data_IF_847348347216
#
_entry.id   IF_847348347216
#
_cell.length_a   1.000
_cell.length_b   1.000
_cell.length_c   1.000
_cell.angle_alpha   90.00
_cell.angle_beta   90.00
_cell.angle_gamma   90.00
#
_symmetry.space_group_name_H-M   'P 1'
#
loop_
_entity.id
_entity.type
_entity.pdbx_description
1 polymer ?
#
# COMPACT_ATOMS: atom_id res chain seq x y z
N UNK A 1 3.49 1.35 -32.53
CA UNK A 1 2.54 0.78 -33.43
C UNK A 1 1.10 1.98 -33.67
N UNK A 2 1.02 2.09 -32.87
CA UNK A 2 -0.52 3.44 -32.70
C UNK A 2 0.24 5.20 -33.35
N UNK A 3 1.69 5.30 -33.10
CA UNK A 3 2.23 6.40 -33.75
C UNK A 3 2.57 6.26 -35.10
N UNK A 4 2.53 5.43 -34.92
CA UNK A 4 2.95 4.99 -36.94
C UNK A 4 1.65 5.07 -37.68
N UNK A 5 0.53 4.90 -37.08
CA UNK A 5 -0.91 4.77 -38.08
C UNK A 5 -1.40 6.23 -38.46
N UNK A 6 -1.86 6.67 -39.46
CA UNK A 6 -2.07 7.50 -40.45
C UNK A 6 -3.22 8.16 -39.30
N UNK A 7 -4.30 8.03 -38.83
CA UNK A 7 -5.58 8.32 -37.90
C UNK A 7 -4.49 8.00 -36.30
N UNK A 8 -4.12 8.23 -35.56
CA UNK A 8 -3.80 7.91 -34.02
C UNK A 8 -5.03 7.72 -33.59
N UNK A 9 -5.30 6.74 -32.63
CA UNK A 9 -6.57 6.49 -31.85
C UNK A 9 -6.21 7.35 -30.58
N UNK A 10 -6.98 8.08 -29.77
CA UNK A 10 -6.85 8.81 -28.73
C UNK A 10 -6.89 7.25 -27.42
N UNK A 11 -6.03 7.62 -26.48
CA UNK A 11 -6.40 6.82 -25.18
C UNK A 11 -7.29 7.02 -24.68
N UNK A 12 -8.20 8.43 -24.49
CA UNK A 12 -9.33 8.43 -24.10
C UNK A 12 -10.78 7.57 -24.43
N UNK A 13 -10.41 6.94 -25.88
CA UNK A 13 -11.29 6.41 -26.73
C UNK A 13 -11.21 4.77 -26.06
N UNK A 14 -10.59 4.65 -25.17
CA UNK A 14 -10.56 3.13 -25.17
C UNK A 14 -11.77 3.11 -23.61
N UNK A 15 -11.51 4.30 -23.27
CA UNK A 15 -12.24 4.59 -21.59
C UNK A 15 -13.71 3.66 -21.51
N UNK A 16 -14.16 3.64 -21.02
CA UNK A 16 -15.92 3.26 -20.88
C UNK A 16 -16.48 3.81 -19.56
N UNK A 17 -16.88 4.97 -20.24
CA UNK A 17 -17.40 5.95 -18.86
C UNK A 17 -18.40 5.54 -17.95
N UNK A 18 -18.96 4.51 -18.27
CA UNK A 18 -20.52 4.07 -18.11
C UNK A 18 -20.25 2.71 -17.07
N UNK A 19 -18.94 2.39 -16.98
CA UNK A 19 -18.55 1.55 -16.08
C UNK A 19 -18.69 1.96 -14.81
N UNK A 20 -18.71 3.11 -14.11
CA UNK A 20 -18.30 3.69 -12.89
C UNK A 20 -19.98 3.71 -12.15
N UNK A 21 -21.17 3.44 -13.20
CA UNK A 21 -22.22 3.78 -13.21
C UNK A 21 -22.97 2.13 -13.25
N UNK A 22 -22.16 1.55 -13.51
CA UNK A 22 -22.89 -0.31 -13.59
C UNK A 22 -22.14 -1.31 -12.39
N UNK A 23 -20.62 -0.78 -12.36
CA UNK A 23 -19.86 -1.45 -10.88
C UNK A 23 -19.16 -0.69 -10.42
N UNK A 24 -19.48 -1.05 -9.09
CA UNK A 24 -18.26 -0.43 -8.17
C UNK A 24 -16.91 -0.78 -8.41
N UNK A 25 -16.17 -0.14 -8.78
CA UNK A 25 -15.36 -0.09 -9.20
C UNK A 25 -14.16 -0.62 -7.47
N UNK A 26 -13.83 -0.47 -6.56
CA UNK A 26 -13.68 -0.24 -5.54
C UNK A 26 -13.68 -1.53 -5.32
N UNK A 27 -14.92 -2.23 -5.10
CA UNK A 27 -15.14 -3.24 -4.08
C UNK A 27 -14.70 -4.67 -5.57
N UNK A 28 -14.99 -4.48 -6.86
CA UNK A 28 -14.38 -5.41 -7.99
C UNK A 28 -12.76 -5.19 -7.98
N UNK A 29 -12.60 -3.93 -7.81
CA UNK A 29 -10.86 -4.39 -7.96
C UNK A 29 -10.31 -4.89 -6.12
N UNK A 30 -10.76 -4.86 -5.33
CA UNK A 30 -10.71 -6.11 -4.08
C UNK A 30 -10.65 -7.09 -4.14
N UNK A 31 -12.01 -7.47 -4.92
CA UNK A 31 -12.51 -8.76 -5.42
C UNK A 31 -11.49 -9.31 -6.11
N UNK A 32 -10.90 -8.44 -7.62
CA UNK A 32 -10.22 -9.05 -8.61
C UNK A 32 -8.56 -9.48 -7.65
N UNK A 33 -8.26 -8.79 -6.79
CA UNK A 33 -7.22 -8.43 -5.93
C UNK A 33 -6.74 -10.16 -4.92
N UNK A 34 -8.09 -10.33 -4.22
CA UNK A 34 -8.11 -11.50 -3.73
C UNK A 34 -7.89 -12.66 -4.58
N UNK A 35 -8.65 -12.81 -5.74
CA UNK A 35 -9.00 -14.02 -6.68
C UNK A 35 -7.48 -14.28 -7.18
N UNK A 36 -6.46 -12.98 -7.49
CA UNK A 36 -5.23 -12.78 -8.44
C UNK A 36 -4.48 -13.73 -7.03
N UNK A 37 -4.46 -13.47 -5.47
CA UNK A 37 -3.87 -14.18 -4.57
C UNK A 37 -4.25 -15.72 -4.04
N UNK A 38 -5.49 -15.88 -4.74
CA UNK A 38 -6.19 -17.32 -3.75
C UNK A 38 -5.49 -18.37 -5.22
N UNK A 39 -5.05 -18.04 -6.02
CA UNK A 39 -4.86 -19.25 -7.05
C UNK A 39 -5.81 -20.46 -7.34
N UNK A 40 -6.93 -19.57 -7.07
CA UNK A 40 -8.29 -20.48 -7.73
C UNK A 40 -8.68 -20.22 -8.83
N UNK A 41 -9.79 -20.76 -9.19
CA UNK A 41 -10.54 -20.20 -10.97
C UNK A 41 -10.89 -18.62 -10.55
N UNK A 42 -10.26 -18.51 -11.77
CA UNK A 42 -10.24 -16.68 -12.30
C UNK A 42 -11.77 -16.29 -13.28
N UNK A 43 -12.56 -15.26 -12.78
CA UNK A 43 -13.71 -15.09 -13.27
C UNK A 43 -13.23 -13.97 -14.40
N UNK A 44 -14.24 -13.38 -15.21
CA UNK A 44 -13.64 -12.27 -15.99
C UNK A 44 -13.70 -11.56 -14.83
N UNK A 45 -12.72 -10.42 -15.32
CA UNK A 45 -12.93 -9.08 -14.29
C UNK A 45 -12.68 -7.80 -15.23
N UNK A 46 -12.95 -6.18 -15.55
CA UNK A 46 -12.48 -5.80 -16.54
C UNK A 46 -11.00 -5.27 -15.65
N UNK A 47 -11.06 -5.62 -14.58
CA UNK A 47 -9.17 -5.13 -13.64
C UNK A 47 -8.38 -5.88 -15.20
N UNK A 48 -8.86 -6.82 -15.41
CA UNK A 48 -7.54 -7.41 -16.50
C UNK A 48 -7.50 -6.40 -17.20
N UNK A 49 -8.34 -5.49 -17.68
CA UNK A 49 -8.10 -4.31 -19.01
C UNK A 49 -8.00 -2.71 -18.35
N UNK A 50 -6.72 -2.53 -17.99
CA UNK A 50 -6.77 -1.10 -17.29
C UNK A 50 -6.98 0.42 -17.88
N UNK A 51 -6.79 -0.31 -19.73
CA UNK A 51 -6.91 0.65 -20.63
C UNK A 51 -8.89 1.14 -20.34
N UNK A 52 -9.47 0.29 -19.88
CA UNK A 52 -10.93 0.78 -19.75
C UNK A 52 -11.50 1.80 -18.92
N UNK A 53 -10.54 1.74 -17.83
CA UNK A 53 -10.28 3.05 -17.22
C UNK A 53 -9.80 4.68 -17.39
N UNK A 54 -10.92 5.17 -16.84
CA UNK A 54 -10.12 6.54 -17.24
C UNK A 54 -9.41 7.08 -15.73
N UNK A 55 -8.45 8.38 -15.77
CA UNK A 55 -7.59 8.01 -14.54
C UNK A 55 -8.10 8.54 -13.27
N UNK A 56 -9.42 8.79 -13.00
CA UNK A 56 -10.06 8.67 -12.09
C UNK A 56 -10.36 7.36 -11.39
N UNK A 57 -10.64 6.70 -11.62
CA UNK A 57 -10.78 5.31 -11.37
C UNK A 57 -9.63 4.18 -11.06
N UNK A 58 -8.51 5.14 -12.04
CA UNK A 58 -7.09 4.25 -11.75
C UNK A 58 -6.87 5.27 -10.65
N UNK A 59 -6.72 6.38 -10.13
CA UNK A 59 -6.21 6.70 -8.98
C UNK A 59 -6.77 6.21 -7.72
N UNK A 60 -8.15 5.66 -7.81
CA UNK A 60 -8.80 5.35 -6.92
C UNK A 60 -8.41 3.41 -6.44
N UNK A 61 -8.22 2.62 -7.86
CA UNK A 61 -7.87 1.65 -7.93
C UNK A 61 -6.10 1.74 -6.88
N UNK A 62 -5.16 2.78 -7.15
CA UNK A 62 -3.74 2.72 -6.52
C UNK A 62 -3.84 3.04 -5.52
N UNK A 63 -5.48 4.00 -4.75
CA UNK A 63 -5.45 4.61 -3.70
C UNK A 63 -5.77 3.38 -2.83
N UNK A 64 -6.75 2.31 -3.33
CA UNK A 64 -7.00 1.37 -2.72
C UNK A 64 -5.84 0.25 -2.47
N UNK A 65 -5.12 -0.34 -3.61
CA UNK A 65 -3.97 -1.23 -2.92
C UNK A 65 -3.20 -0.80 -2.45
N UNK A 66 -2.69 0.95 -2.14
CA UNK A 66 -1.82 1.61 -1.40
C UNK A 66 -2.07 1.39 0.34
N UNK A 67 -3.75 1.29 0.64
CA UNK A 67 -4.19 1.42 1.79
C UNK A 67 -4.46 -0.63 2.40
N UNK A 68 -4.52 -1.47 1.19
CA UNK A 68 -4.29 -2.92 1.49
C UNK A 68 -2.89 -3.10 2.17
N UNK A 69 -1.93 -2.96 0.99
CA UNK A 69 -0.63 -2.85 1.27
C UNK A 69 -0.07 -2.61 2.66
N UNK A 70 -0.63 -1.49 3.28
CA UNK A 70 -0.32 -0.63 4.31
C UNK A 70 -0.74 -1.31 5.25
N UNK A 71 -2.22 -1.60 5.25
CA UNK A 71 -2.87 -3.06 6.38
C UNK A 71 -2.15 -4.01 5.93
N UNK A 72 -1.79 -4.46 5.55
CA UNK A 72 -1.09 -5.56 5.46
C UNK A 72 0.00 -5.78 5.98
N UNK A 73 1.77 -4.98 6.23
CA UNK A 73 2.64 -4.68 6.69
C UNK A 73 2.18 -4.40 7.74
N UNK A 74 1.38 -3.62 8.79
CA UNK A 74 0.65 -3.27 9.92
C UNK A 74 -0.09 -4.92 10.82
N UNK A 75 -1.10 -5.51 10.05
CA UNK A 75 -1.10 -6.69 10.92
C UNK A 75 0.16 -7.89 10.81
N UNK A 76 0.79 -7.86 9.89
CA UNK A 76 2.89 -8.75 9.71
C UNK A 76 3.16 -7.92 11.22
N UNK A 77 3.75 -6.70 10.99
CA UNK A 77 4.06 -5.98 12.53
C UNK A 77 3.61 -6.26 13.96
N UNK A 78 2.01 -6.13 14.03
CA UNK A 78 1.24 -6.59 14.70
C UNK A 78 1.20 -8.07 15.38
N UNK A 79 1.22 -9.23 14.68
CA UNK A 79 1.76 -10.26 14.76
C UNK A 79 2.70 -11.07 15.47
N UNK A 80 4.14 -9.97 14.94
CA UNK A 80 5.49 -10.45 15.31
C UNK A 80 5.63 -9.94 16.38
N UNK A 81 4.97 -8.67 16.71
CA UNK A 81 4.82 -8.39 18.58
C UNK A 81 4.52 -8.94 18.81
N UNK A 82 2.96 -9.55 18.71
CA UNK A 82 2.32 -10.90 19.38
C UNK A 82 3.01 -11.73 19.97
N UNK A 83 4.45 -12.26 18.78
CA UNK A 83 4.72 -13.40 18.98
C UNK A 83 6.14 -13.06 19.79
N UNK A 84 6.40 -12.02 19.68
CA UNK A 84 7.63 -11.85 20.78
C UNK A 84 7.27 -11.23 22.55
N UNK A 85 6.08 -11.07 22.22
CA UNK A 85 5.65 -10.49 23.56
C UNK A 85 5.17 -12.27 24.15
N UNK A 86 4.91 -13.25 23.05
CA UNK A 86 4.92 -14.75 24.13
C UNK A 86 5.87 -15.78 24.64
N UNK A 87 6.89 -15.25 23.24
CA UNK A 87 8.18 -15.71 23.68
C UNK A 87 9.28 -15.30 24.80
N UNK A 88 9.14 -14.43 24.82
CA UNK A 88 9.97 -13.37 25.82
C UNK A 88 9.63 -13.71 27.49
N UNK A 89 8.97 -14.32 27.47
CA UNK A 89 9.53 -15.39 29.07
C UNK A 89 10.32 -16.67 29.03
N UNK A 90 10.61 -17.13 27.89
CA UNK A 90 10.88 -18.46 27.59
C UNK A 90 12.41 -18.36 26.85
N UNK A 91 12.65 -17.34 26.39
CA UNK A 91 14.14 -17.11 25.81
C UNK A 91 15.18 -16.55 27.01
N UNK A 92 14.65 -15.48 27.65
CA UNK A 92 15.61 -14.81 28.44
C UNK A 92 16.57 -13.66 27.88
N UNK A 93 15.82 -13.78 26.90
CA UNK A 93 16.52 -12.46 25.42
C UNK A 93 15.67 -11.21 26.06
N UNK A 94 15.79 -10.47 26.84
CA UNK A 94 15.71 -9.04 26.33
C UNK A 94 17.21 -8.31 25.50
N UNK A 95 17.02 -8.73 24.57
CA UNK A 95 17.47 -8.50 23.62
C UNK A 95 16.86 -7.71 22.69
N UNK A 96 17.82 -6.39 23.27
CA UNK A 96 17.93 -4.86 22.24
C UNK A 96 16.67 -4.79 21.31
N UNK A 97 15.75 -3.89 21.62
CA UNK A 97 14.71 -3.55 21.02
C UNK A 97 15.12 -2.87 19.63
N UNK A 98 14.70 -3.48 18.42
CA UNK A 98 15.33 -2.85 17.32
C UNK A 98 14.13 -3.03 16.16
N UNK A 99 13.24 -3.91 16.97
CA UNK A 99 11.73 -4.24 16.05
C UNK A 99 10.53 -3.35 16.56
N UNK A 100 10.61 -1.63 16.31
CA UNK A 100 9.43 -1.67 16.80
C UNK A 100 8.16 -2.05 16.19
N UNK A 101 7.67 -2.60 17.37
CA UNK A 101 5.96 -3.51 17.36
C UNK A 101 4.85 -2.64 17.01
N UNK A 102 5.41 -0.97 16.83
CA UNK A 102 4.18 -0.32 16.23
C UNK A 102 3.64 -0.78 14.94
N UNK A 103 2.51 -1.00 14.77
CA UNK A 103 1.87 -0.44 13.91
C UNK A 103 1.96 0.69 12.35
N UNK A 104 2.94 1.64 13.33
CA UNK A 104 3.20 2.76 12.22
C UNK A 104 4.97 3.15 12.16
N UNK A 105 4.85 3.87 10.82
CA UNK A 105 6.31 4.32 11.06
C UNK A 105 6.38 5.57 11.38
N UNK A 106 6.87 6.00 12.34
CA UNK A 106 7.21 6.93 13.44
C UNK A 106 7.91 7.95 12.77
N UNK A 107 8.04 8.54 12.25
CA UNK A 107 8.95 10.17 12.22
C UNK A 107 8.61 11.18 13.50
N UNK A 108 9.72 11.10 14.27
CA UNK A 108 9.60 11.96 14.82
C UNK A 108 10.72 13.58 14.56
N UNK A 109 9.81 14.81 14.40
CA UNK A 109 11.08 15.71 13.99
C UNK A 109 10.52 17.10 14.92
N UNK A 110 11.23 17.80 14.90
CA UNK A 110 11.43 19.15 15.21
C UNK A 110 11.00 19.78 13.90
N UNK A 111 10.11 20.93 14.43
CA UNK A 111 9.76 22.32 13.28
C UNK A 111 10.92 23.03 12.97
N UNK A 112 12.14 23.20 13.54
CA UNK A 112 13.08 24.02 13.40
C UNK A 112 13.97 23.00 12.90
N UNK A 113 13.99 21.52 12.62
CA UNK A 113 14.97 20.83 12.21
C UNK A 113 14.17 19.93 11.33
N UNK A 114 13.25 19.90 10.73
CA UNK A 114 12.17 18.59 10.08
C UNK A 114 13.19 18.26 8.98
N UNK A 115 14.33 18.37 7.88
CA UNK A 115 15.12 17.71 6.48
C UNK A 115 15.53 16.88 7.75
N UNK A 116 16.72 17.06 8.66
CA UNK A 116 17.93 16.71 9.13
C UNK A 116 17.02 15.65 10.25
N UNK A 117 16.22 15.79 10.77
CA UNK A 117 15.22 14.82 11.76
C UNK A 117 14.28 13.55 10.62
N UNK A 118 14.18 14.13 9.70
CA UNK A 118 13.24 13.17 8.94
C UNK A 118 14.44 12.25 8.10
N UNK A 119 15.50 13.00 7.72
CA UNK A 119 16.44 12.12 7.22
C UNK A 119 16.84 10.91 8.20
N UNK A 120 17.34 11.38 9.28
CA UNK A 120 17.85 10.73 10.24
C UNK A 120 16.69 9.68 10.78
N UNK A 121 15.66 9.50 10.83
CA UNK A 121 14.35 8.54 11.08
C UNK A 121 14.69 7.78 9.94
N UNK A 122 14.85 8.24 8.78
CA UNK A 122 14.18 6.79 7.36
C UNK A 122 15.91 6.35 6.76
N UNK A 123 16.56 6.97 7.59
CA UNK A 123 18.26 6.03 7.61
C UNK A 123 18.21 4.97 8.60
N UNK A 124 17.70 4.74 9.95
CA UNK A 124 17.93 4.24 11.00
C UNK A 124 16.68 2.99 10.90
N UNK A 125 15.51 3.62 9.86
CA UNK A 125 14.72 2.89 9.98
C UNK A 125 14.77 1.45 9.34
N UNK A 126 14.22 0.05 9.22
CA UNK A 126 13.98 -1.09 8.09
C UNK A 126 13.54 -0.94 7.05
N UNK A 127 13.95 -0.96 5.79
CA UNK A 127 13.09 -1.07 4.83
C UNK A 127 11.87 -1.61 4.52
N UNK A 128 11.27 -2.50 5.00
CA UNK A 128 9.95 -3.41 5.65
C UNK A 128 9.25 -2.10 6.50
N UNK A 129 9.59 -1.09 6.97
CA UNK A 129 8.53 -0.40 7.97
C UNK A 129 8.38 0.58 7.09
N UNK A 130 8.95 1.07 6.11
CA UNK A 130 8.29 2.17 5.09
C UNK A 130 6.86 2.10 4.40
N UNK A 131 6.89 0.45 4.61
CA UNK A 131 5.30 0.01 4.08
C UNK A 131 4.01 0.42 5.29
N UNK A 132 4.64 0.51 6.39
CA UNK A 132 3.49 0.53 7.27
C UNK A 132 3.25 2.49 7.60
N UNK A 133 1.89 2.52 8.07
CA UNK A 133 1.15 3.64 8.31
C UNK A 133 2.29 4.75 8.91
N UNK A 134 2.53 5.95 7.73
CA UNK A 134 3.03 6.90 8.42
C UNK A 134 2.32 8.20 9.18
N UNK A 135 2.94 8.35 10.65
CA UNK A 135 2.94 9.03 11.89
C UNK A 135 3.94 9.86 12.06
N UNK A 136 3.45 11.32 12.08
CA UNK A 136 4.79 12.77 12.11
C UNK A 136 4.46 12.82 13.41
N UNK A 137 5.10 12.74 14.20
CA UNK A 137 4.92 13.50 15.64
C UNK A 137 6.01 14.52 15.73
N UNK A 138 5.42 16.00 16.60
CA UNK A 138 6.13 17.25 16.69
C UNK A 138 7.11 17.33 17.84
N UNK A 139 8.02 17.03 18.18
CA UNK A 139 9.07 17.41 19.37
C UNK A 139 8.66 18.84 19.29
N UNK A 140 9.05 19.20 20.50
CA UNK A 140 8.28 20.40 20.92
C UNK A 140 9.98 20.36 21.69
#
# INVERSE_FOLDING_TARGET
VNENHPNPISYNSFYLPSLKDKINIGSAFVNWLQECNSGGMRFFSFCDYPFVFDAASKAEMLNIEARLTMQQAMSQAQQSAIFQSLLSPFIGSRMYDGGTTSPYFTIIVRRDNILQDTLSNLTMANPADFKKLLRVCNCV
#
